data_IF_696091659264
#
_entry.id   IF_696091659264
#
_cell.length_a   1.000
_cell.length_b   1.000
_cell.length_c   1.000
_cell.angle_alpha   90.00
_cell.angle_beta   90.00
_cell.angle_gamma   90.00
#
_symmetry.space_group_name_H-M   'P 1'
#
loop_
_entity.id
_entity.type
_entity.pdbx_description
1 polymer ?
#
# COMPACT_ATOMS: atom_id res chain seq x y z
N UNK A 1 46.05 -35.29 -13.46
CA UNK A 1 47.02 -35.08 -14.51
C UNK A 1 46.53 -34.42 -15.47
N UNK A 2 47.07 -34.08 -16.07
CA UNK A 2 46.29 -33.33 -17.38
C UNK A 2 45.59 -31.73 -17.38
N UNK A 3 45.34 -30.49 -17.14
CA UNK A 3 46.64 -29.20 -17.91
C UNK A 3 45.94 -28.91 -18.90
N UNK A 4 45.61 -27.32 -18.15
CA UNK A 4 44.67 -26.09 -18.57
C UNK A 4 45.44 -26.24 -20.49
N UNK A 5 44.33 -24.88 -20.86
CA UNK A 5 45.19 -23.72 -20.49
C UNK A 5 44.14 -23.03 -20.74
N UNK A 6 44.67 -21.56 -19.93
CA UNK A 6 43.68 -20.20 -20.12
C UNK A 6 43.88 -19.58 -21.61
N UNK A 7 42.95 -18.57 -21.34
CA UNK A 7 42.93 -17.52 -22.58
C UNK A 7 42.38 -16.21 -22.13
N UNK A 8 43.01 -15.10 -22.21
CA UNK A 8 43.17 -13.02 -21.52
C UNK A 8 42.55 -12.97 -22.29
N UNK A 9 42.27 -11.65 -22.55
CA UNK A 9 42.07 -10.26 -23.41
C UNK A 9 40.48 -9.95 -23.57
N UNK A 10 40.45 -8.26 -23.22
CA UNK A 10 40.88 -7.41 -23.04
C UNK A 10 39.65 -5.82 -23.04
N UNK A 11 39.77 -5.80 -21.65
CA UNK A 11 40.56 -4.24 -21.89
C UNK A 11 39.37 -3.40 -23.09
N UNK A 12 38.96 -2.46 -22.54
CA UNK A 12 38.58 -1.51 -23.35
C UNK A 12 38.13 0.03 -22.53
N UNK A 13 38.80 0.84 -21.86
CA UNK A 13 39.07 2.11 -21.00
C UNK A 13 37.74 3.28 -22.27
N UNK A 14 37.00 3.77 -21.83
CA UNK A 14 36.42 4.37 -22.86
C UNK A 14 36.60 6.25 -22.27
N UNK A 15 37.25 6.67 -22.58
CA UNK A 15 37.70 8.30 -21.78
C UNK A 15 36.82 8.89 -22.63
N UNK A 16 36.71 10.22 -21.34
CA UNK A 16 36.33 11.49 -21.52
C UNK A 16 35.49 12.33 -23.11
N UNK A 17 34.49 13.10 -22.94
CA UNK A 17 34.76 14.15 -23.59
C UNK A 17 34.22 15.23 -22.34
N UNK A 18 34.95 16.30 -22.15
CA UNK A 18 34.62 17.62 -21.34
C UNK A 18 34.67 18.56 -22.67
N UNK A 19 33.14 19.00 -22.43
CA UNK A 19 32.48 20.36 -23.41
C UNK A 19 32.80 21.03 -22.61
N UNK A 20 34.00 22.34 -22.73
CA UNK A 20 33.85 23.55 -22.55
C UNK A 20 33.30 24.29 -23.28
N UNK A 21 32.16 25.10 -22.41
CA UNK A 21 31.06 25.99 -23.51
C UNK A 21 31.92 27.20 -22.61
N UNK A 22 32.46 28.08 -23.18
CA UNK A 22 32.17 29.63 -22.66
C UNK A 22 31.17 30.45 -22.44
N UNK A 23 31.39 31.13 -21.05
CA UNK A 23 30.37 32.11 -21.22
C UNK A 23 31.01 33.37 -21.43
N UNK A 24 30.82 34.26 -22.68
CA UNK A 24 31.65 35.96 -22.51
C UNK A 24 30.91 37.02 -22.02
N UNK A 25 31.91 37.30 -21.32
CA UNK A 25 31.98 38.91 -20.40
C UNK A 25 30.76 40.04 -21.02
N UNK A 26 29.95 40.27 -20.69
CA UNK A 26 28.94 41.50 -20.89
C UNK A 26 29.40 42.19 -19.56
N UNK A 27 30.07 43.40 -19.57
CA UNK A 27 30.21 44.36 -19.38
C UNK A 27 29.07 45.29 -19.03
N UNK A 28 28.04 45.34 -18.00
CA UNK A 28 27.24 46.19 -17.91
C UNK A 28 27.60 47.46 -16.67
N UNK A 29 26.78 48.19 -16.65
CA UNK A 29 27.65 49.13 -15.76
C UNK A 29 26.48 49.28 -14.45
N UNK A 30 27.23 50.31 -13.77
CA UNK A 30 26.86 49.75 -12.47
C UNK A 30 25.89 51.80 -12.05
N UNK A 31 24.77 51.62 -11.59
CA UNK A 31 23.44 52.37 -11.16
C UNK A 31 24.08 53.09 -9.59
N UNK A 32 24.58 54.27 -9.58
CA UNK A 32 24.62 54.62 -8.16
C UNK A 32 23.22 55.24 -7.96
N UNK A 33 22.66 55.15 -6.68
CA UNK A 33 22.06 55.82 -5.99
C UNK A 33 20.84 55.52 -4.98
N UNK A 34 20.88 55.08 -3.31
CA UNK A 34 20.91 55.86 -2.27
C UNK A 34 18.84 56.10 -2.84
N UNK A 35 18.50 55.10 -2.30
CA UNK A 35 17.28 55.50 -1.49
C UNK A 35 16.56 54.42 -0.18
N UNK A 36 16.02 54.56 0.50
CA UNK A 36 15.63 54.77 1.84
C UNK A 36 15.07 53.11 1.95
N UNK A 37 15.51 52.71 2.73
CA UNK A 37 14.67 51.23 3.64
C UNK A 37 13.19 51.59 3.57
N UNK A 38 12.68 50.69 3.00
CA UNK A 38 11.00 50.47 3.09
C UNK A 38 10.62 49.30 2.65
N UNK A 39 11.30 48.13 3.29
CA UNK A 39 11.26 46.95 3.55
C UNK A 39 10.01 46.37 3.78
N UNK A 40 9.35 47.18 3.95
CA UNK A 40 7.54 46.78 4.48
C UNK A 40 6.81 46.67 3.47
N UNK A 41 6.84 47.64 2.90
CA UNK A 41 5.99 47.97 1.13
C UNK A 41 6.85 46.68 0.12
N UNK A 42 8.17 45.72 -0.41
CA UNK A 42 8.70 44.90 -0.19
C UNK A 42 7.92 44.03 -0.65
N UNK A 43 7.48 43.39 1.21
CA UNK A 43 7.10 41.96 1.42
C UNK A 43 5.70 41.74 1.30
N UNK A 44 4.94 42.99 1.03
CA UNK A 44 2.92 43.44 0.71
C UNK A 44 3.46 43.15 -0.93
N UNK A 45 4.03 44.04 -1.55
CA UNK A 45 3.93 43.66 -3.01
C UNK A 45 4.73 41.95 -3.35
N UNK A 46 5.07 41.50 -2.64
CA UNK A 46 5.63 39.90 -2.91
C UNK A 46 4.26 39.10 -2.58
N UNK A 47 3.75 39.40 -1.57
CA UNK A 47 2.82 38.93 -1.18
C UNK A 47 1.60 38.67 -1.70
N UNK A 48 0.79 39.94 -2.17
CA UNK A 48 0.37 40.01 -3.68
C UNK A 48 0.64 39.21 -4.36
N UNK A 49 1.69 39.61 -5.22
CA UNK A 49 1.80 38.28 -6.24
C UNK A 49 1.88 37.09 -5.87
N UNK A 50 2.18 36.46 -4.85
CA UNK A 50 1.88 35.18 -4.37
C UNK A 50 0.73 34.89 -4.76
N UNK A 51 -0.39 35.42 -3.99
CA UNK A 51 -1.53 35.47 -3.95
C UNK A 51 -2.30 35.71 -4.99
N UNK A 52 -1.75 36.25 -5.93
CA UNK A 52 -2.63 36.46 -7.76
C UNK A 52 -1.85 35.30 -8.72
N UNK A 53 -0.90 34.34 -8.40
CA UNK A 53 -0.17 33.74 -9.23
C UNK A 53 -0.45 32.37 -8.40
N UNK A 54 -1.79 32.29 -7.48
CA UNK A 54 -1.40 30.98 -6.73
C UNK A 54 -2.34 29.97 -7.69
N UNK A 55 -1.93 28.82 -7.48
CA UNK A 55 -2.93 27.83 -8.13
C UNK A 55 -4.56 28.16 -7.82
N UNK A 56 -5.54 27.95 -8.55
CA UNK A 56 -7.33 28.31 -7.75
C UNK A 56 -7.43 27.31 -6.79
N UNK A 57 -7.53 28.08 -5.62
CA UNK A 57 -7.75 27.20 -3.94
C UNK A 57 -8.54 26.33 -4.59
N UNK A 58 -8.32 24.96 -3.90
CA UNK A 58 -9.01 23.59 -4.15
C UNK A 58 -10.58 23.49 -3.86
N UNK A 59 -11.18 22.94 -4.64
CA UNK A 59 -12.79 22.75 -4.20
C UNK A 59 -12.89 23.05 -2.67
N UNK A 60 -13.92 23.99 -2.24
CA UNK A 60 -13.88 24.31 -0.60
C UNK A 60 -14.47 23.05 -0.35
N UNK A 61 -13.32 22.18 0.75
CA UNK A 61 -13.26 21.00 1.70
C UNK A 61 -14.81 21.30 2.37
N UNK A 62 -15.92 20.60 2.52
CA UNK A 62 -16.75 20.80 2.36
C UNK A 62 -16.81 20.75 3.98
N UNK A 63 -17.72 21.93 4.60
CA UNK A 63 -17.52 22.34 5.91
C UNK A 63 -17.86 21.37 6.68
N UNK A 64 -16.69 21.73 7.92
CA UNK A 64 -16.27 20.68 9.00
C UNK A 64 -17.33 20.14 9.42
N UNK A 65 -18.93 21.31 9.95
CA UNK A 65 -20.18 20.63 10.56
C UNK A 65 -20.22 19.68 10.47
N UNK A 66 -20.39 18.85 8.84
CA UNK A 66 -20.76 17.69 8.43
C UNK A 66 -19.99 16.42 9.29
N UNK A 67 -19.05 16.85 9.92
CA UNK A 67 -18.22 15.64 9.83
C UNK A 67 -18.65 15.16 11.47
N UNK A 68 -19.07 16.03 12.24
CA UNK A 68 -18.88 15.86 14.12
C UNK A 68 -19.80 14.61 14.13
N UNK A 69 -21.13 14.62 13.52
CA UNK A 69 -21.91 13.28 13.89
C UNK A 69 -21.64 12.16 13.12
N UNK A 70 -20.33 11.94 12.04
CA UNK A 70 -20.25 11.01 11.68
C UNK A 70 -18.78 10.59 12.50
N UNK A 71 -18.08 11.00 13.48
CA UNK A 71 -17.29 10.79 14.33
C UNK A 71 -17.28 9.26 15.03
N UNK A 72 -18.61 9.09 15.18
CA UNK A 72 -19.02 7.56 15.80
C UNK A 72 -19.41 6.45 15.55
N UNK A 73 -20.21 7.07 14.62
CA UNK A 73 -20.44 6.18 13.11
C UNK A 73 -20.10 5.42 12.71
N UNK A 74 -18.87 5.80 11.98
CA UNK A 74 -17.99 4.99 11.17
C UNK A 74 -17.38 4.53 11.67
N UNK A 75 -16.53 4.21 12.99
CA UNK A 75 -15.92 3.33 13.44
C UNK A 75 -16.69 2.48 14.16
N UNK A 76 -18.12 2.76 13.95
CA UNK A 76 -18.77 1.31 14.76
C UNK A 76 -18.97 0.56 13.41
N UNK A 77 -19.54 1.23 12.07
CA UNK A 77 -20.00 1.40 11.00
C UNK A 77 -18.35 -0.25 10.22
N UNK A 78 -17.18 0.55 10.89
CA UNK A 78 -16.05 0.08 10.16
C UNK A 78 -15.60 -1.53 10.66
N UNK A 79 -16.16 -1.52 12.38
CA UNK A 79 -16.05 -2.47 12.93
C UNK A 79 -17.02 -3.63 12.42
N UNK A 80 -18.58 -2.77 12.32
CA UNK A 80 -19.21 -3.81 12.09
C UNK A 80 -19.14 -4.72 10.55
N UNK A 81 -18.95 -3.89 9.61
CA UNK A 81 -18.28 -4.39 8.30
C UNK A 81 -17.06 -4.90 8.14
N UNK A 82 -16.24 -4.83 8.50
CA UNK A 82 -14.89 -5.60 9.02
C UNK A 82 -15.12 -6.57 9.77
N UNK A 83 -15.93 -6.90 10.80
CA UNK A 83 -16.42 -8.24 11.49
C UNK A 83 -17.20 -8.90 10.53
N UNK A 84 -18.46 -8.60 9.73
CA UNK A 84 -19.07 -9.00 8.65
C UNK A 84 -18.73 -9.73 8.04
N UNK A 85 -17.93 -8.92 7.08
CA UNK A 85 -17.02 -9.77 6.25
C UNK A 85 -16.18 -10.39 6.63
N UNK A 86 -15.55 -10.55 7.67
CA UNK A 86 -15.27 -11.73 8.27
C UNK A 86 -15.62 -12.66 8.68
N UNK A 87 -16.67 -12.47 9.46
CA UNK A 87 -18.23 -13.04 9.58
C UNK A 87 -18.30 -14.33 8.65
N UNK A 88 -18.86 -13.74 7.55
CA UNK A 88 -19.13 -14.17 6.14
C UNK A 88 -17.87 -14.81 5.75
N UNK A 89 -17.02 -14.53 5.14
CA UNK A 89 -15.18 -15.36 4.94
C UNK A 89 -15.63 -16.75 5.90
N UNK A 90 -16.01 -16.69 7.29
CA UNK A 90 -15.64 -17.76 8.12
C UNK A 90 -16.83 -18.51 8.19
N UNK A 91 -17.94 -18.08 8.27
CA UNK A 91 -19.19 -19.03 8.65
C UNK A 91 -19.84 -19.39 7.59
N UNK A 92 -19.73 -18.93 6.49
CA UNK A 92 -20.74 -19.08 5.06
C UNK A 92 -19.86 -20.30 4.90
N UNK A 93 -20.77 -21.90 5.18
CA UNK A 93 -20.07 -22.79 4.46
C UNK A 93 -20.07 -22.93 2.80
N UNK A 94 -20.95 -21.97 2.12
CA UNK A 94 -20.41 -22.18 0.45
C UNK A 94 -18.82 -21.36 0.22
N UNK A 95 -18.52 -20.97 1.14
CA UNK A 95 -16.55 -19.93 0.90
C UNK A 95 -15.84 -21.65 1.14
N UNK A 96 -16.19 -22.59 2.06
CA UNK A 96 -15.79 -24.17 2.18
C UNK A 96 -15.52 -24.44 1.19
N UNK A 97 -16.89 -24.66 0.34
CA UNK A 97 -17.11 -25.49 -0.72
C UNK A 97 -17.20 -24.72 -1.94
N UNK A 98 -16.10 -23.75 -2.07
CA UNK A 98 -16.20 -23.48 -3.83
C UNK A 98 -15.85 -24.71 -4.34
N UNK A 99 -17.08 -26.38 -4.19
CA UNK A 99 -17.04 -27.56 -4.92
C UNK A 99 -17.30 -27.46 -6.50
N UNK A 100 -15.81 -26.60 -7.15
CA UNK A 100 -16.11 -27.03 -8.64
C UNK A 100 -14.54 -26.51 -8.98
N UNK A 101 -13.86 -25.28 -9.51
CA UNK A 101 -12.89 -25.52 -9.81
C UNK A 101 -12.46 -24.40 -8.61
N UNK A 102 -11.69 -24.82 -7.70
CA UNK A 102 -11.18 -23.55 -6.43
C UNK A 102 -9.54 -23.14 -7.58
N UNK A 103 -8.76 -23.80 -7.90
CA UNK A 103 -7.70 -23.09 -8.74
C UNK A 103 -8.38 -21.92 -9.74
N UNK A 104 -9.50 -22.30 -10.60
CA UNK A 104 -9.43 -21.00 -11.16
C UNK A 104 -10.56 -19.63 -10.87
N UNK A 105 -11.22 -19.72 -9.63
CA UNK A 105 -11.76 -18.57 -8.95
C UNK A 105 -10.32 -18.20 -8.36
N UNK A 106 -8.95 -18.92 -7.83
CA UNK A 106 -8.21 -17.78 -7.15
C UNK A 106 -7.07 -17.30 -7.92
N UNK A 107 -7.15 -17.52 -9.33
CA UNK A 107 -6.68 -17.55 -10.47
C UNK A 107 -7.10 -15.84 -10.65
N UNK A 108 -8.35 -16.29 -10.68
CA UNK A 108 -9.48 -14.75 -11.55
C UNK A 108 -10.02 -13.72 -10.47
N UNK A 109 -9.31 -14.21 -8.84
CA UNK A 109 -9.69 -13.60 -7.75
C UNK A 109 -8.12 -12.61 -7.86
N UNK A 110 -7.03 -13.23 -8.12
CA UNK A 110 -5.57 -12.43 -8.53
C UNK A 110 -5.47 -11.82 -9.54
N UNK A 111 -6.19 -12.05 -10.80
CA UNK A 111 -6.27 -11.19 -11.75
C UNK A 111 -7.42 -10.04 -11.66
N UNK A 112 -8.58 -10.01 -11.14
CA UNK A 112 -9.27 -8.92 -10.38
C UNK A 112 -8.33 -8.57 -9.29
N UNK A 113 -7.49 -8.85 -8.42
CA UNK A 113 -6.76 -7.79 -7.75
C UNK A 113 -5.88 -7.27 -8.00
N UNK A 114 -5.02 -7.28 -9.25
CA UNK A 114 -4.26 -6.76 -9.83
C UNK A 114 -4.48 -6.07 -10.76
N UNK A 115 -5.88 -6.36 -11.40
CA UNK A 115 -6.35 -5.57 -12.20
C UNK A 115 -7.01 -4.30 -11.69
N UNK A 116 -7.48 -4.51 -10.13
CA UNK A 116 -8.05 -3.41 -9.37
C UNK A 116 -6.45 -2.58 -9.49
N UNK A 117 -5.45 -2.89 -9.30
CA UNK A 117 -4.86 -1.98 -8.54
C UNK A 117 -3.99 -1.47 -9.55
N UNK A 118 -4.19 -1.90 -11.25
CA UNK A 118 -3.61 -1.35 -12.04
C UNK A 118 -4.51 -0.43 -12.73
N UNK A 119 -5.69 -0.24 -12.70
CA UNK A 119 -6.43 1.34 -13.09
C UNK A 119 -5.97 2.35 -12.58
N UNK A 120 -5.82 3.14 -13.67
CA UNK A 120 -5.42 4.48 -13.62
C UNK A 120 -6.58 5.42 -12.93
N UNK A 121 -6.47 7.05 -12.55
CA UNK A 121 -7.41 7.74 -12.20
C UNK A 121 -7.55 7.17 -10.40
N UNK A 122 -6.91 6.86 -9.97
CA UNK A 122 -6.55 6.59 -8.10
C UNK A 122 -5.73 7.75 -7.92
N UNK A 123 -5.97 7.90 -6.71
CA UNK A 123 -5.17 9.69 -5.72
C UNK A 123 -4.05 8.59 -5.57
N UNK A 124 -3.41 7.70 -5.47
CA UNK A 124 -2.33 7.56 -5.70
C UNK A 124 -1.77 7.39 -6.66
N UNK A 125 -1.96 7.42 -7.94
CA UNK A 125 -1.72 7.41 -9.16
C UNK A 125 -0.89 8.81 -9.06
N UNK A 126 0.03 9.20 -10.29
CA UNK A 126 0.93 10.04 -10.67
C UNK A 126 -0.53 11.30 -11.62
N UNK A 127 -0.25 12.39 -11.04
CA UNK A 127 -1.18 13.28 -11.77
C UNK A 127 -1.05 13.13 -13.34
N UNK A 128 -1.84 12.36 -14.48
CA UNK A 128 -1.45 12.92 -15.68
C UNK A 128 -0.80 13.92 -16.43
N UNK A 129 -1.16 15.16 -15.68
CA UNK A 129 -0.79 16.50 -16.22
C UNK A 129 0.76 17.34 -15.32
N UNK A 130 0.61 16.47 -13.95
CA UNK A 130 1.55 17.12 -13.17
C UNK A 130 3.21 16.75 -13.76
N UNK A 131 3.61 17.47 -14.89
CA UNK A 131 5.22 17.56 -15.59
C UNK A 131 6.68 17.49 -14.71
N UNK A 132 6.51 17.34 -13.17
CA UNK A 132 7.55 16.99 -12.31
C UNK A 132 6.57 15.75 -11.59
N UNK A 133 7.44 14.62 -11.10
CA UNK A 133 6.98 13.66 -9.81
C UNK A 133 7.23 15.30 -8.34
N UNK A 134 7.71 15.78 -8.55
CA UNK A 134 8.30 17.05 -7.41
C UNK A 134 6.81 17.92 -7.38
N UNK A 135 6.31 17.85 -7.72
CA UNK A 135 4.82 18.58 -7.83
C UNK A 135 3.87 18.25 -6.88
N UNK A 136 3.56 16.27 -6.48
CA UNK A 136 3.42 16.08 -5.74
C UNK A 136 2.70 16.94 -4.26
N UNK A 137 1.71 17.19 -4.78
CA UNK A 137 1.20 17.66 -3.23
C UNK A 137 0.07 17.05 -2.35
N UNK A 138 0.01 15.88 -1.69
CA UNK A 138 -1.03 15.34 -1.02
C UNK A 138 -2.04 16.20 -0.27
N UNK A 139 -3.26 16.12 -1.52
CA UNK A 139 -4.71 16.69 -0.86
C UNK A 139 -5.33 17.05 -0.11
N UNK A 140 -4.40 16.18 0.87
CA UNK A 140 -4.79 16.00 2.55
C UNK A 140 -3.53 15.98 3.30
N UNK A 141 -3.97 16.83 4.46
CA UNK A 141 -2.96 16.38 5.58
C UNK A 141 -2.74 15.01 6.34
N UNK A 142 -1.26 14.35 5.94
CA UNK A 142 -1.52 12.89 6.79
C UNK A 142 -0.39 13.12 7.35
N UNK A 143 -0.43 12.41 8.79
CA UNK A 143 0.53 12.64 9.94
C UNK A 143 1.41 11.98 9.55
N UNK A 144 1.47 11.04 8.30
CA UNK A 144 2.97 10.10 7.64
C UNK A 144 2.06 9.73 6.46
N UNK A 145 2.93 9.61 5.32
CA UNK A 145 2.58 9.01 3.85
C UNK A 145 3.75 8.62 3.53
N UNK A 146 3.63 6.97 3.03
CA UNK A 146 4.86 5.84 2.84
C UNK A 146 5.25 6.85 1.65
N UNK A 147 6.70 6.37 1.52
CA UNK A 147 7.71 6.95 0.20
C UNK A 147 6.90 5.97 -1.02
N UNK A 148 6.75 6.86 -2.21
CA UNK A 148 6.58 5.63 -3.07
C UNK A 148 7.45 5.10 -3.90
N UNK A 149 8.23 4.58 -3.25
CA UNK A 149 8.77 3.30 -3.76
C UNK A 149 8.28 2.31 -2.60
N UNK A 150 7.74 2.80 -1.97
CA UNK A 150 7.22 1.52 -0.77
C UNK A 150 6.08 0.62 -1.31
N UNK A 151 5.51 1.39 -2.60
CA UNK A 151 4.45 0.80 -3.65
C UNK A 151 5.41 -0.52 -4.17
N UNK A 152 6.32 -0.55 -4.12
CA UNK A 152 7.06 -1.38 -5.06
C UNK A 152 6.82 -2.74 -4.87
N UNK A 153 6.87 -3.12 -3.16
CA UNK A 153 6.24 -4.61 -2.91
C UNK A 153 4.95 -4.98 -3.40
N UNK A 154 3.62 -4.08 -3.82
CA UNK A 154 3.06 -4.84 -4.46
C UNK A 154 3.41 -5.92 -5.79
N UNK A 155 4.52 -5.39 -6.47
CA UNK A 155 5.24 -6.44 -7.70
C UNK A 155 5.69 -7.62 -6.71
N UNK A 156 6.54 -7.38 -5.34
CA UNK A 156 7.14 -8.62 -5.08
C UNK A 156 5.53 -9.46 -4.31
N UNK A 157 4.63 -8.83 -3.69
CA UNK A 157 3.74 -9.66 -3.48
C UNK A 157 2.96 -10.43 -4.78
N UNK A 158 2.39 -9.44 -5.41
CA UNK A 158 1.94 -10.54 -7.12
C UNK A 158 2.26 -11.29 -7.41
N UNK A 159 3.88 -11.03 -7.62
CA UNK A 159 4.68 -12.08 -8.57
C UNK A 159 5.04 -13.48 -7.37
N UNK A 160 5.24 -13.56 -6.21
CA UNK A 160 4.55 -14.63 -5.27
C UNK A 160 3.66 -15.67 -5.26
N UNK A 161 2.42 -14.40 -4.70
CA UNK A 161 1.43 -15.04 -5.00
C UNK A 161 0.82 -15.79 -6.29
N UNK A 162 1.47 -15.06 -6.86
CA UNK A 162 1.11 -15.42 -8.46
C UNK A 162 1.96 -17.10 -8.41
N UNK A 163 3.00 -17.08 -8.32
CA UNK A 163 4.09 -18.33 -8.42
C UNK A 163 3.86 -19.34 -7.68
N UNK A 164 3.25 -19.23 -6.28
CA UNK A 164 2.35 -19.89 -5.35
C UNK A 164 0.71 -20.71 -6.28
N UNK A 165 0.39 -19.81 -6.89
CA UNK A 165 -0.78 -19.89 -7.66
C UNK A 165 -0.53 -21.05 -8.50
N UNK A 166 0.54 -20.92 -9.13
CA UNK A 166 1.31 -21.52 -10.40
C UNK A 166 1.78 -22.95 -10.10
N UNK A 167 2.57 -23.02 -9.14
CA UNK A 167 3.24 -24.31 -8.17
C UNK A 167 1.81 -25.16 -7.47
N UNK A 168 0.74 -24.62 -7.19
CA UNK A 168 -0.60 -25.20 -6.79
C UNK A 168 -1.26 -26.21 -7.76
N UNK A 169 -1.08 -25.26 -8.94
CA UNK A 169 -2.03 -25.77 -10.38
C UNK A 169 -1.29 -27.30 -10.24
N UNK A 170 0.06 -27.45 -10.99
CA UNK A 170 0.77 -28.10 -11.14
C UNK A 170 1.49 -29.23 -9.79
N UNK A 171 1.15 -28.75 -8.48
CA UNK A 171 1.20 -29.45 -7.48
C UNK A 171 0.09 -30.51 -7.84
N UNK A 172 0.36 -32.32 -7.07
CA UNK A 172 0.40 -33.71 -7.02
C UNK A 172 0.00 -33.51 -5.71
N UNK A 173 0.59 -32.69 -4.97
CA UNK A 173 0.27 -32.63 -3.01
C UNK A 173 -0.97 -32.16 -2.75
N UNK A 174 -1.44 -33.88 -2.48
CA UNK A 174 -2.90 -33.57 -2.01
C UNK A 174 -2.91 -33.22 -0.58
N UNK A 175 -1.40 -32.66 0.53
CA UNK A 175 -1.72 -31.61 1.23
C UNK A 175 -1.80 -30.18 0.98
N UNK A 176 -1.37 -30.00 -0.07
CA UNK A 176 -1.35 -28.46 -0.61
C UNK A 176 -2.69 -28.50 -1.11
N UNK A 177 -3.38 -29.49 -1.55
CA UNK A 177 -4.68 -29.33 -2.64
C UNK A 177 -5.63 -28.95 -1.41
N UNK A 178 -5.62 -29.75 -0.09
CA UNK A 178 -6.56 -29.40 1.06
C UNK A 178 -6.07 -28.26 1.51
N UNK A 179 -5.01 -27.50 1.79
CA UNK A 179 -4.69 -26.44 2.47
C UNK A 179 -5.09 -25.01 2.04
N UNK A 180 -4.75 -25.20 0.34
CA UNK A 180 -5.55 -24.37 -0.75
C UNK A 180 -7.14 -24.25 -0.41
N UNK A 181 -7.74 -25.75 -0.57
CA UNK A 181 -9.41 -25.72 -0.71
C UNK A 181 -9.83 -24.91 0.71
N UNK A 182 -8.99 -24.86 1.80
CA UNK A 182 -8.84 -24.69 3.43
C UNK A 182 -9.16 -23.45 3.35
N UNK A 183 -8.34 -22.64 2.81
CA UNK A 183 -7.67 -21.27 2.90
C UNK A 183 -8.41 -20.33 1.60
N UNK A 184 -8.90 -20.82 0.96
CA UNK A 184 -9.10 -19.84 -0.53
C UNK A 184 -10.65 -19.20 0.04
N UNK A 185 -11.09 -19.75 0.11
CA UNK A 185 -12.94 -18.98 0.67
C UNK A 185 -12.28 -17.24 1.45
N UNK A 186 -11.29 -17.39 2.25
CA UNK A 186 -11.01 -16.19 3.14
C UNK A 186 -10.00 -15.73 2.13
N UNK A 187 -9.41 -16.13 1.43
CA UNK A 187 -8.41 -15.74 0.50
C UNK A 187 -8.83 -15.05 -0.72
N UNK A 188 -9.90 -15.13 -1.37
CA UNK A 188 -11.38 -14.58 -2.19
C UNK A 188 -11.69 -13.36 -1.37
N UNK A 189 -12.08 -13.30 -0.47
CA UNK A 189 -12.62 -12.34 0.06
C UNK A 189 -11.91 -11.41 0.76
N UNK A 190 -10.76 -11.39 1.04
CA UNK A 190 -9.49 -10.57 0.79
C UNK A 190 -9.10 -10.20 -0.50
N UNK A 191 -8.94 -10.87 -1.58
CA UNK A 191 -9.06 -10.23 -2.42
C UNK A 191 -9.86 -9.13 -2.87
N UNK A 192 -11.23 -9.68 -3.14
CA UNK A 192 -12.08 -8.81 -3.42
C UNK A 192 -12.13 -7.09 -2.35
N UNK A 193 -11.81 -7.16 -0.91
CA UNK A 193 -11.81 -6.22 0.19
C UNK A 193 -10.73 -5.62 -0.74
N UNK A 194 -9.41 -6.15 -0.87
CA UNK A 194 -8.55 -5.17 -1.57
C UNK A 194 -9.29 -4.42 -2.86
N UNK A 195 -9.78 -5.36 -3.77
CA UNK A 195 -10.31 -4.47 -4.93
C UNK A 195 -11.27 -3.41 -4.67
N UNK A 196 -11.91 -3.62 -3.82
CA UNK A 196 -13.12 -2.41 -3.09
C UNK A 196 -12.22 -1.47 -2.54
N UNK A 197 -11.02 -1.78 -1.69
CA UNK A 197 -10.19 -0.75 -1.41
C UNK A 197 -9.88 0.31 -2.56
N UNK A 198 -9.18 -0.27 -3.09
CA UNK A 198 -8.85 0.37 -4.51
C UNK A 198 -9.93 1.01 -5.23
N UNK A 199 -11.23 0.84 -5.32
CA UNK A 199 -12.38 1.71 -5.41
C UNK A 199 -12.32 2.90 -4.54
N UNK A 200 -11.87 2.70 -3.12
CA UNK A 200 -12.07 3.93 -2.39
C UNK A 200 -11.27 5.54 -2.72
N UNK A 201 -10.19 4.84 -3.66
CA UNK A 201 -9.34 6.35 -3.85
C UNK A 201 -10.09 6.60 -5.30
N UNK A 202 -11.06 6.54 -5.55
CA UNK A 202 -11.97 7.51 -6.73
C UNK A 202 -12.68 8.72 -6.27
N UNK A 203 -12.92 9.88 -6.77
CA UNK A 203 -13.33 11.17 -6.73
C UNK A 203 -14.62 10.64 -5.90
N UNK A 204 -15.70 10.11 -5.47
CA UNK A 204 -16.88 9.49 -5.33
C UNK A 204 -16.45 9.14 -3.52
N UNK A 205 -15.07 8.67 -3.66
CA UNK A 205 -15.13 7.80 -2.26
C UNK A 205 -14.12 8.64 -1.30
N UNK A 206 -13.53 9.91 -1.67
CA UNK A 206 -12.51 10.53 -1.04
C UNK A 206 -12.92 10.89 0.34
N UNK A 207 -14.06 11.79 0.41
CA UNK A 207 -14.41 12.11 1.47
C UNK A 207 -14.60 10.98 2.74
N UNK A 208 -14.28 9.75 2.17
CA UNK A 208 -14.90 8.57 3.14
C UNK A 208 -13.96 7.87 2.96
N UNK A 209 -12.79 8.60 3.25
CA UNK A 209 -11.39 7.79 3.85
C UNK A 209 -11.61 6.62 4.75
N UNK A 210 -12.24 6.87 6.05
CA UNK A 210 -12.81 5.10 6.84
C UNK A 210 -13.15 4.69 6.03
N UNK A 211 -13.60 4.16 4.88
CA UNK A 211 -13.95 3.25 3.80
C UNK A 211 -12.87 2.43 3.35
N UNK A 212 -11.84 3.33 2.74
CA UNK A 212 -10.71 2.76 2.59
C UNK A 212 -9.85 1.96 4.14
N UNK A 213 -9.95 2.76 5.02
CA UNK A 213 -9.41 1.77 6.41
C UNK A 213 -10.05 0.72 6.32
N UNK A 214 -11.51 0.38 6.32
CA UNK A 214 -12.48 -0.37 6.90
C UNK A 214 -12.17 -1.64 5.59
N UNK A 215 -12.08 -1.32 4.69
CA UNK A 215 -11.79 -2.61 3.22
C UNK A 215 -10.07 -3.35 3.50
N UNK A 216 -9.02 -2.46 4.44
CA UNK A 216 -7.74 -2.59 4.14
C UNK A 216 -7.98 -3.33 5.39
N UNK A 217 -8.56 -3.45 6.35
CA UNK A 217 -8.96 -4.39 7.86
C UNK A 217 -9.60 -5.15 7.44
N UNK A 218 -10.59 -5.62 6.78
CA UNK A 218 -11.22 -6.52 5.72
C UNK A 218 -10.15 -7.61 5.49
N UNK A 219 -9.15 -7.28 4.52
CA UNK A 219 -8.73 -7.40 3.49
C UNK A 219 -7.39 -8.49 4.64
N UNK A 220 -6.84 -7.57 5.93
CA UNK A 220 -6.22 -8.43 6.95
C UNK A 220 -6.39 -9.07 7.22
N UNK A 221 -8.18 -9.20 7.78
CA UNK A 221 -8.62 -10.51 8.78
C UNK A 221 -8.58 -11.23 7.54
N UNK A 222 -9.38 -11.56 6.71
CA UNK A 222 -9.15 -12.35 5.71
C UNK A 222 -8.26 -13.05 5.50
N UNK A 223 -7.09 -12.24 5.41
CA UNK A 223 -5.92 -13.04 5.57
C UNK A 223 -5.24 -13.33 5.97
N UNK A 224 -5.44 -13.26 7.40
CA UNK A 224 -4.93 -13.94 9.20
C UNK A 224 -6.34 -15.48 8.60
N UNK A 225 -7.23 -15.42 8.63
CA UNK A 225 -8.03 -16.23 8.25
C UNK A 225 -7.99 -17.23 7.65
N UNK A 226 -7.27 -17.17 6.02
CA UNK A 226 -6.51 -17.82 5.34
C UNK A 226 -5.27 -18.82 5.24
N UNK A 227 -4.51 -17.72 6.37
CA UNK A 227 -3.13 -18.32 7.21
C UNK A 227 -3.55 -19.36 7.94
N UNK A 228 -4.30 -18.83 8.41
CA UNK A 228 -4.54 -20.16 10.25
C UNK A 228 -5.39 -21.25 9.29
N UNK A 229 -6.06 -21.08 8.51
CA UNK A 229 -6.63 -22.61 8.18
C UNK A 229 -5.63 -23.10 7.02
N UNK A 230 -4.95 -22.24 6.19
CA UNK A 230 -3.81 -22.88 5.75
C UNK A 230 -2.65 -23.70 6.61
N UNK A 231 -1.94 -22.86 7.76
CA UNK A 231 -1.15 -24.07 8.58
C UNK A 231 -1.62 -24.71 9.53
N UNK A 232 -3.35 -24.87 9.91
CA UNK A 232 -3.74 -25.93 10.19
C UNK A 232 -3.73 -27.12 9.25
N UNK A 233 -3.47 -27.29 8.17
CA UNK A 233 -3.97 -28.53 7.43
C UNK A 233 -2.32 -28.71 6.98
N UNK A 234 -1.24 -27.83 6.83
CA UNK A 234 0.06 -28.24 6.63
C UNK A 234 0.85 -28.90 7.33
N UNK A 235 0.06 -28.39 9.02
CA UNK A 235 0.86 -28.75 10.23
C UNK A 235 0.68 -30.38 10.44
N UNK A 236 -1.06 -30.88 9.71
CA UNK A 236 -1.08 -32.18 9.77
C UNK A 236 -0.42 -33.40 8.62
N UNK A 237 0.20 -32.65 8.14
CA UNK A 237 0.97 -33.44 6.77
C UNK A 237 2.86 -33.78 6.68
N UNK A 238 2.97 -35.02 6.53
CA UNK A 238 3.65 -35.71 6.95
C UNK A 238 4.82 -35.16 6.39
N UNK A 239 4.57 -34.45 5.08
CA UNK A 239 6.13 -34.41 4.11
C UNK A 239 5.10 -33.20 2.72
N UNK A 240 5.31 -32.21 3.01
CA UNK A 240 4.75 -31.33 1.94
C UNK A 240 6.04 -30.67 0.90
N UNK A 241 5.28 -30.70 -0.37
CA UNK A 241 6.47 -29.87 -0.74
C UNK A 241 6.65 -28.60 -0.28
N UNK A 242 8.28 -28.72 0.08
CA UNK A 242 8.57 -27.50 0.64
C UNK A 242 9.02 -25.98 0.31
N UNK A 243 9.26 -26.53 -1.37
CA UNK A 243 8.70 -25.11 -2.43
C UNK A 243 7.45 -24.89 -2.59
N UNK A 244 6.00 -25.43 -2.76
CA UNK A 244 5.01 -24.92 -3.01
C UNK A 244 4.33 -24.52 -1.58
N UNK A 245 5.03 -25.49 -0.60
CA UNK A 245 4.48 -24.26 0.66
C UNK A 245 4.87 -23.06 1.13
N UNK A 246 6.10 -22.75 0.96
CA UNK A 246 7.31 -21.63 0.53
C UNK A 246 6.29 -20.63 0.17
N UNK A 247 6.07 -20.93 -1.08
CA UNK A 247 5.41 -19.55 -2.26
C UNK A 247 3.71 -19.95 -2.20
N UNK A 248 3.21 -20.83 -0.91
CA UNK A 248 1.71 -20.42 -0.78
C UNK A 248 1.68 -19.86 0.37
N UNK A 249 2.31 -20.05 1.15
CA UNK A 249 2.24 -19.20 2.41
C UNK A 249 2.80 -17.88 2.41
N UNK A 250 4.28 -17.75 1.99
CA UNK A 250 5.32 -16.72 2.47
C UNK A 250 4.74 -15.70 1.65
N UNK A 251 4.51 -15.74 0.39
CA UNK A 251 3.43 -14.54 -0.53
C UNK A 251 2.31 -13.82 0.36
N UNK A 252 1.37 -14.68 0.97
CA UNK A 252 0.61 -14.50 1.30
C UNK A 252 0.42 -14.19 2.60
N UNK A 253 1.80 -14.40 3.42
CA UNK A 253 2.14 -13.52 4.75
C UNK A 253 2.71 -12.34 4.47
N UNK A 254 3.30 -12.09 3.96
CA UNK A 254 4.27 -10.86 3.01
C UNK A 254 2.74 -9.33 3.19
N UNK A 255 2.07 -10.28 1.99
CA UNK A 255 0.46 -9.66 2.02
C UNK A 255 0.12 -9.21 2.88
N UNK A 256 -0.15 -9.92 4.13
CA UNK A 256 -0.89 -9.97 5.14
C UNK A 256 -0.37 -8.57 5.99
N UNK A 257 1.20 -8.56 6.26
CA UNK A 257 2.09 -7.78 7.07
C UNK A 257 1.65 -6.50 6.44
N UNK A 258 1.62 -6.10 4.93
CA UNK A 258 1.76 -5.15 4.20
C UNK A 258 0.51 -4.57 4.42
N UNK A 259 -0.85 -5.16 4.22
CA UNK A 259 -2.05 -4.50 4.80
C UNK A 259 -2.12 -4.42 5.60
N UNK A 260 -1.65 -4.74 6.49
CA UNK A 260 -2.20 -4.25 7.95
C UNK A 260 -1.08 -3.07 8.56
N UNK A 261 -0.21 -3.08 7.94
CA UNK A 261 0.62 -1.63 8.06
C UNK A 261 -0.82 -0.54 7.09
N UNK A 262 -0.48 -1.20 5.94
CA UNK A 262 -1.31 0.27 4.71
C UNK A 262 -3.10 0.52 6.06
N UNK A 263 -3.67 -0.55 6.74
CA UNK A 263 -4.91 -0.20 7.16
C UNK A 263 -4.60 0.81 8.49
N UNK A 264 -3.71 0.75 9.37
CA UNK A 264 -2.90 1.78 10.17
C UNK A 264 -3.13 3.43 9.86
N UNK A 265 -1.90 3.33 8.32
CA UNK A 265 -1.92 4.56 7.47
C UNK A 265 -3.19 4.89 7.38
N UNK A 266 -3.57 3.87 6.84
CA UNK A 266 -5.59 4.80 6.10
C UNK A 266 -6.36 5.42 7.30
N UNK A 267 -6.13 4.64 8.62
CA UNK A 267 -6.99 4.86 9.44
C UNK A 267 -6.27 6.37 10.24
N UNK A 268 -5.53 6.54 10.10
CA UNK A 268 -4.40 7.60 10.60
C UNK A 268 -5.12 8.81 9.91
N UNK A 269 -4.68 8.57 8.48
CA UNK A 269 -5.06 9.87 7.17
C UNK A 269 -6.80 10.12 7.40
N UNK A 270 -7.32 8.87 7.91
CA UNK A 270 -9.00 9.05 8.00
C UNK A 270 -9.04 10.19 9.56
N UNK A 271 -8.27 9.97 10.31
CA UNK A 271 -8.51 11.17 11.17
C UNK A 271 -7.98 12.56 11.22
N UNK A 272 -7.11 12.39 10.29
CA UNK A 272 -6.23 13.56 9.93
C UNK A 272 -7.09 14.78 9.28
N UNK A 273 -8.18 13.82 8.12
CA UNK A 273 -8.86 14.55 7.03
C UNK A 273 -10.15 15.22 8.40
N UNK A 274 -10.52 13.84 9.28
CA UNK A 274 -11.94 14.24 9.88
C UNK A 274 -11.39 15.58 11.06
N UNK A 275 -10.67 15.96 11.02
CA UNK A 275 -10.21 17.10 11.66
C UNK A 275 -10.67 17.49 13.20
N UNK A 276 -10.55 16.24 13.94
CA UNK A 276 -11.16 16.01 15.40
C UNK A 276 -9.95 16.66 16.30
N UNK A 277 -9.30 17.01 16.05
CA UNK A 277 -7.85 17.65 16.88
C UNK A 277 -6.37 17.11 16.44
N UNK A 278 -5.48 17.65 17.20
CA UNK A 278 -4.34 17.28 17.09
C UNK A 278 -3.70 16.26 18.11
N UNK A 279 -4.45 16.47 19.44
CA UNK A 279 -4.11 15.32 20.82
C UNK A 279 -5.08 13.96 20.30
N UNK A 280 -6.16 13.66 19.86
CA UNK A 280 -6.93 12.48 19.06
C UNK A 280 -5.74 11.83 18.25
N UNK A 281 -5.42 13.24 17.39
CA UNK A 281 -4.62 12.68 16.19
C UNK A 281 -3.15 11.74 16.76
N UNK A 282 -2.84 12.27 17.45
CA UNK A 282 -1.44 12.19 18.22
C UNK A 282 -1.67 10.82 18.89
N UNK A 283 -2.47 10.71 19.39
CA UNK A 283 -2.97 9.61 20.59
C UNK A 283 -3.66 8.35 19.12
N UNK A 284 -3.96 8.42 18.23
CA UNK A 284 -4.47 7.34 17.46
C UNK A 284 -3.13 6.77 16.16
N UNK A 285 -2.24 7.98 16.32
CA UNK A 285 -0.80 7.25 15.81
C UNK A 285 0.43 6.81 16.76
N UNK A 286 0.11 7.01 18.17
CA UNK A 286 0.92 5.79 19.17
C UNK A 286 0.07 4.81 19.16
N UNK A 287 -1.16 4.71 19.13
CA UNK A 287 -2.12 3.56 19.25
C UNK A 287 -1.80 2.67 18.13
N UNK A 288 -1.55 3.30 16.92
CA UNK A 288 -1.45 2.43 15.52
C UNK A 288 0.08 2.08 15.91
N UNK A 289 0.99 2.69 15.83
CA UNK A 289 2.36 2.11 16.32
C UNK A 289 2.69 0.96 17.23
N UNK A 290 1.44 0.86 18.34
CA UNK A 290 1.36 0.08 19.11
C UNK A 290 0.49 -1.17 18.97
N UNK A 291 0.08 -0.96 18.44
CA UNK A 291 -0.85 -2.00 17.24
C UNK A 291 -0.16 -2.49 16.38
N UNK A 292 0.54 -2.27 15.42
CA UNK A 292 1.38 -2.34 14.57
C UNK A 292 2.70 -3.65 15.49
N UNK A 293 3.10 -3.00 16.19
CA UNK A 293 4.35 -4.19 17.20
C UNK A 293 3.92 -4.81 17.53
N UNK A 294 2.17 -5.23 18.50
CA UNK A 294 1.51 -6.24 19.03
C UNK A 294 1.26 -7.55 17.74
N UNK A 295 0.41 -6.89 16.60
CA UNK A 295 0.62 -7.86 15.46
C UNK A 295 1.85 -8.23 14.80
N UNK A 296 2.52 -7.74 15.17
CA UNK A 296 4.06 -7.90 14.60
C UNK A 296 4.45 -9.23 15.05
N UNK A 297 4.53 -8.87 16.71
CA UNK A 297 4.84 -10.14 17.45
C UNK A 297 4.14 -11.28 17.62
N UNK A 298 2.23 -11.43 17.78
CA UNK A 298 1.28 -12.25 17.52
C UNK A 298 1.34 -12.68 16.02
N UNK A 299 2.36 -12.15 14.61
CA UNK A 299 2.25 -13.02 13.54
C UNK A 299 3.73 -13.79 13.31
N UNK A 300 4.40 -13.66 14.80
CA UNK A 300 5.49 -14.15 14.77
C UNK A 300 5.14 -15.71 15.72
N UNK A 301 3.87 -15.61 16.41
CA UNK A 301 3.92 -16.16 17.30
C UNK A 301 2.81 -17.42 16.70
N UNK A 302 2.72 -16.57 15.45
CA UNK A 302 1.71 -17.32 14.53
C UNK A 302 2.62 -18.38 13.48
N UNK A 303 3.90 -18.22 13.54
CA UNK A 303 4.64 -18.72 12.64
C UNK A 303 4.13 -18.30 11.49
N UNK A 304 4.02 -16.60 10.97
CA UNK A 304 4.06 -15.73 9.70
C UNK A 304 5.23 -14.85 9.55
N UNK A 305 6.63 -15.56 9.58
CA UNK A 305 7.44 -14.46 10.25
C UNK A 305 7.46 -13.31 8.84
N UNK A 306 6.70 -13.74 7.40
CA UNK A 306 6.68 -12.54 6.23
C UNK A 306 5.85 -11.86 6.61
N UNK A 307 5.35 -12.21 7.57
CA UNK A 307 3.96 -10.86 7.54
C UNK A 307 4.46 -10.23 8.62
N UNK A 308 5.40 -10.37 9.73
CA UNK A 308 6.24 -9.64 10.49
C UNK A 308 7.20 -8.93 10.27
N UNK A 309 7.67 -9.40 9.40
CA UNK A 309 8.73 -8.94 8.32
C UNK A 309 8.33 -7.46 7.62
N UNK A 310 7.44 -7.55 6.65
CA UNK A 310 6.55 -6.66 5.69
C UNK A 310 5.73 -5.78 7.02
N UNK A 311 5.40 -5.94 8.07
CA UNK A 311 4.84 -4.83 9.00
C UNK A 311 5.83 -4.29 9.42
N UNK A 312 7.10 -4.62 9.78
CA UNK A 312 8.41 -3.81 10.57
C UNK A 312 8.82 -3.06 9.21
N UNK A 313 8.92 -3.19 8.37
CA UNK A 313 9.33 -2.46 6.74
C UNK A 313 8.32 -1.51 6.30
N UNK A 314 7.43 -1.59 6.78
CA UNK A 314 6.39 -0.34 6.75
C UNK A 314 6.02 0.47 7.53
#
# INVERSE_FOLDING_TARGET
>A
RRDAPRSHRGCAARRRRRSHRRHDGGKRAAPSRRGSTDTASSITVMWQLWRENSPPQPPAVPSQQTVASAGIIAPCVFLLLAAGCAAFAWLHPGCRALTGRPKLYALLALAVGIGSASVKGRLDSPDENAADMDTFQPRWPTLFQPDPFAFAIWGVIYSGELAGQVLLIFSSDQAMARAASASNGAWLAANVSQALWCATFRPWALARLWLSAAMLAATTICLLCAQLSAGQFLATCKTPSRLAAFFFVGPRSLHLGWVSAATLVNLNAYVGMAGIGAEVALAVCILSLVAALVAGLAYMQLRLPAASAALCWA
#
